data_IF_106635234515
#
_entry.id   IF_106635234515
#
_cell.length_a   1.000
_cell.length_b   1.000
_cell.length_c   1.000
_cell.angle_alpha   90.00
_cell.angle_beta   90.00
_cell.angle_gamma   90.00
#
_symmetry.space_group_name_H-M   'P 1'
#
loop_
_entity.id
_entity.type
_entity.pdbx_description
1 polymer ?
#
# COMPACT_ATOMS: atom_id res chain seq x y z
N UNK A 1 -11.30 -17.66 -1.99
CA UNK A 1 -11.27 -16.61 -3.27
C UNK A 1 -11.02 -15.27 -3.23
N UNK A 2 -10.86 -14.35 -3.40
CA UNK A 2 -10.49 -12.99 -3.16
C UNK A 2 -11.94 -12.47 -2.86
N UNK A 3 -12.23 -11.51 -2.08
CA UNK A 3 -14.12 -11.09 -2.29
C UNK A 3 -13.75 -9.90 -3.15
N UNK A 4 -13.07 -10.03 -4.79
CA UNK A 4 -13.46 -8.77 -5.42
C UNK A 4 -14.58 -8.96 -6.59
N UNK A 5 -15.19 -7.65 -7.05
CA UNK A 5 -16.19 -7.93 -7.71
C UNK A 5 -15.40 -7.29 -9.01
N UNK A 6 -16.19 -7.44 -10.23
CA UNK A 6 -15.99 -6.86 -11.53
C UNK A 6 -15.57 -5.61 -11.65
N UNK A 7 -16.37 -4.72 -10.80
CA UNK A 7 -16.45 -3.09 -11.04
C UNK A 7 -15.06 -2.62 -10.30
N UNK A 8 -14.29 -3.50 -9.54
CA UNK A 8 -12.92 -3.08 -8.94
C UNK A 8 -11.82 -3.26 -9.78
N UNK A 9 -12.26 -4.04 -11.06
CA UNK A 9 -10.89 -4.41 -12.43
C UNK A 9 -10.41 -2.99 -12.60
N UNK A 10 -10.92 -1.95 -12.65
CA UNK A 10 -10.56 -0.92 -13.66
C UNK A 10 -9.13 0.11 -12.54
N UNK A 11 -9.54 -0.16 -10.85
CA UNK A 11 -8.66 0.24 -9.85
C UNK A 11 -7.73 -0.76 -9.95
N UNK A 12 -7.95 -2.36 -9.86
CA UNK A 12 -6.38 -3.24 -9.99
C UNK A 12 -5.93 -3.42 -10.75
N UNK A 13 -6.13 -2.80 -11.86
CA UNK A 13 -5.50 -2.60 -13.38
C UNK A 13 -4.43 -1.31 -13.02
N UNK A 14 -5.15 -0.32 -12.75
CA UNK A 14 -4.54 1.37 -12.87
C UNK A 14 -3.52 0.91 -11.56
N UNK A 15 -4.00 0.53 -9.92
CA UNK A 15 -2.70 0.64 -8.83
C UNK A 15 -2.04 -0.37 -9.27
N UNK A 16 -1.94 -1.73 -10.12
CA UNK A 16 -0.89 -2.13 -10.65
C UNK A 16 -0.13 -2.09 -11.39
N UNK A 17 -0.09 -0.99 -12.31
CA UNK A 17 0.67 -0.32 -13.49
C UNK A 17 1.27 0.56 -12.08
N UNK A 18 0.53 1.31 -11.37
CA UNK A 18 1.36 2.51 -10.38
C UNK A 18 2.39 2.00 -9.59
N UNK A 19 2.53 0.77 -9.32
CA UNK A 19 3.31 0.05 -8.67
C UNK A 19 2.85 -0.08 -6.90
N UNK A 20 1.28 -0.50 -7.21
CA UNK A 20 0.84 -0.67 -5.32
C UNK A 20 1.23 -1.94 -5.20
N UNK A 21 1.20 -2.61 -3.86
CA UNK A 21 1.04 -4.13 -3.92
C UNK A 21 -0.12 -4.30 -3.79
N UNK A 22 -0.21 -6.01 -3.68
CA UNK A 22 -1.58 -6.51 -3.79
C UNK A 22 -2.62 -6.15 -2.86
N UNK A 23 -1.70 -5.79 -0.97
CA UNK A 23 -2.67 -5.74 0.05
C UNK A 23 -3.24 -4.16 -0.65
N UNK A 24 -2.46 -3.45 -0.21
CA UNK A 24 -2.98 -1.72 -0.99
C UNK A 24 -4.21 -1.96 -1.61
N UNK A 25 -4.26 -2.67 -3.03
CA UNK A 25 -4.81 -2.43 -4.04
C UNK A 25 -6.11 -3.14 -2.92
N UNK A 26 -6.57 -4.17 -2.62
CA UNK A 26 -7.21 -4.76 -1.76
C UNK A 26 -7.97 -3.53 -0.88
N UNK A 27 -7.18 -2.56 -0.15
CA UNK A 27 -7.39 -2.00 0.21
C UNK A 27 -8.75 -0.46 -0.35
N UNK A 28 -7.90 -0.46 -1.57
CA UNK A 28 -8.87 0.54 -2.40
C UNK A 28 -10.20 -0.18 -3.36
N UNK A 29 -9.93 -1.60 -3.52
CA UNK A 29 -11.39 -2.16 -3.20
C UNK A 29 -12.10 -2.00 -2.44
N UNK A 30 -11.34 -1.48 -1.15
CA UNK A 30 -12.51 -1.72 0.15
C UNK A 30 -13.00 -3.14 0.47
N UNK A 31 -12.25 -3.72 0.55
CA UNK A 31 -12.23 -5.05 0.83
C UNK A 31 -11.47 -5.43 2.37
N UNK A 32 -13.24 -5.55 3.59
CA UNK A 32 -12.90 -5.66 4.58
C UNK A 32 -13.01 -6.84 5.22
N UNK A 33 -12.41 -7.74 4.46
CA UNK A 33 -12.08 -9.17 4.96
C UNK A 33 -10.73 -9.26 5.73
N UNK A 34 -10.79 -9.44 6.32
CA UNK A 34 -9.15 -9.69 7.33
C UNK A 34 -8.38 -10.89 6.93
N UNK A 35 -9.16 -11.81 6.91
CA UNK A 35 -8.82 -13.34 6.06
C UNK A 35 -8.32 -12.83 4.65
N UNK A 36 -8.52 -12.08 3.75
CA UNK A 36 -7.90 -11.56 2.54
C UNK A 36 -6.50 -11.23 2.45
N UNK A 37 -6.06 -10.31 4.10
CA UNK A 37 -4.60 -9.37 3.72
C UNK A 37 -3.82 -10.46 4.03
N UNK A 38 -4.58 -12.06 5.10
CA UNK A 38 -3.44 -12.50 5.53
C UNK A 38 -2.34 -13.96 4.55
N UNK A 39 -3.08 -13.43 3.34
CA UNK A 39 -2.93 -14.59 2.75
C UNK A 39 -1.43 -14.77 1.96
N UNK A 40 -0.72 -15.51 2.11
CA UNK A 40 0.95 -15.12 1.27
C UNK A 40 1.01 -14.36 -0.28
N UNK A 41 1.81 -13.60 -0.45
CA UNK A 41 2.47 -12.28 -0.97
C UNK A 41 1.81 -13.65 -2.79
N UNK A 42 2.59 -14.24 -2.77
CA UNK A 42 2.77 -15.00 -4.18
C UNK A 42 1.13 -15.27 -4.80
N UNK A 43 0.12 -15.59 -3.98
CA UNK A 43 -1.41 -16.16 -4.09
C UNK A 43 -1.83 -14.78 -4.44
N UNK A 44 -1.53 -13.66 -3.71
CA UNK A 44 -2.40 -12.63 -4.10
C UNK A 44 -2.12 -11.92 -5.11
N UNK A 45 -0.86 -11.56 -5.82
CA UNK A 45 -0.30 -11.26 -6.72
C UNK A 45 -0.61 -11.61 -8.22
N UNK A 46 -0.61 -13.25 -7.92
CA UNK A 46 -1.57 -14.15 -9.14
C UNK A 46 -3.08 -13.80 -9.21
N UNK A 47 -3.86 -13.81 -8.08
CA UNK A 47 -4.80 -13.56 -8.49
C UNK A 47 -5.39 -12.27 -9.28
N UNK A 48 -4.91 -11.44 -8.43
CA UNK A 48 -5.23 -9.66 -8.84
C UNK A 48 -4.79 -10.13 -10.42
N UNK A 49 -3.57 -10.50 -11.06
CA UNK A 49 -3.51 -10.58 -12.56
C UNK A 49 -4.65 -11.16 -13.26
N UNK A 50 -4.73 -12.50 -12.72
CA UNK A 50 -6.23 -13.25 -13.26
C UNK A 50 -7.29 -12.44 -13.46
N UNK A 51 -7.44 -11.86 -12.31
CA UNK A 51 -8.70 -10.56 -12.32
C UNK A 51 -8.51 -9.71 -13.59
N UNK A 52 -7.19 -8.90 -14.00
CA UNK A 52 -6.83 -8.08 -14.24
C UNK A 52 -6.64 -8.59 -15.87
N UNK A 53 -6.35 -9.58 -16.53
CA UNK A 53 -6.03 -10.27 -17.83
C UNK A 53 -7.36 -10.73 -18.40
N UNK A 54 -8.34 -10.56 -17.96
CA UNK A 54 -9.66 -11.36 -18.45
C UNK A 54 -10.45 -10.03 -19.56
N UNK A 55 -9.73 -9.04 -19.96
CA UNK A 55 -9.84 -7.73 -21.32
C UNK A 55 -8.62 -8.03 -22.02
N UNK A 56 -8.25 -8.59 -22.96
CA UNK A 56 -7.81 -8.21 -23.79
C UNK A 56 -8.18 -8.12 -25.24
N UNK A 57 -8.53 -6.28 -24.90
CA UNK A 57 -9.21 -5.68 -26.05
C UNK A 57 -8.08 -5.66 -27.43
N UNK A 58 -8.52 -6.21 -28.22
CA UNK A 58 -7.43 -6.09 -29.63
C UNK A 58 -7.68 -4.72 -29.97
N UNK A 59 -6.94 -3.86 -30.64
CA UNK A 59 -6.72 -2.63 -30.91
C UNK A 59 -5.55 -2.77 -31.66
N UNK A 60 -5.49 -2.85 -33.22
CA UNK A 60 -4.54 -2.75 -34.09
C UNK A 60 -3.80 -1.49 -34.17
N UNK A 61 -3.07 -1.15 -34.14
CA UNK A 61 -1.80 0.44 -34.09
C UNK A 61 -0.75 0.01 -35.17
N UNK A 62 -0.60 0.90 -35.50
CA UNK A 62 0.32 0.94 -36.50
C UNK A 62 2.11 0.57 -36.99
N UNK A 63 2.34 0.38 -38.09
CA UNK A 63 3.95 -0.10 -37.96
C UNK A 63 4.49 0.85 -37.65
N UNK A 64 5.26 0.77 -37.21
CA UNK A 64 6.83 1.90 -36.97
C UNK A 64 7.91 1.15 -37.53
N UNK A 65 8.52 1.79 -38.90
CA UNK A 65 9.45 0.96 -39.80
C UNK A 65 10.51 1.17 -38.79
N UNK A 66 11.09 -0.32 -39.17
CA UNK A 66 12.43 -1.10 -39.07
C UNK A 66 13.22 -0.44 -40.04
N UNK A 67 14.49 0.15 -39.48
CA UNK A 67 15.53 0.55 -40.34
C UNK A 67 16.70 -0.86 -40.48
N UNK A 68 16.66 -1.56 -41.51
CA UNK A 68 16.72 -2.61 -42.62
C UNK A 68 18.63 -2.74 -42.54
N UNK A 69 19.26 -3.69 -41.68
CA UNK A 69 20.46 -4.09 -42.18
C UNK A 69 19.97 -5.59 -41.77
N UNK A 70 20.87 -6.41 -42.90
CA UNK A 70 20.44 -7.80 -43.20
C UNK A 70 21.64 -8.61 -43.05
N UNK A 71 21.91 -9.80 -42.93
CA UNK A 71 21.38 -10.79 -42.60
C UNK A 71 22.42 -12.29 -41.97
N UNK A 72 21.97 -13.20 -41.11
CA UNK A 72 22.83 -14.36 -40.77
C UNK A 72 22.07 -15.03 -40.36
N UNK A 73 21.82 -16.38 -41.61
CA UNK A 73 21.34 -17.52 -41.43
C UNK A 73 20.54 -18.11 -40.08
N UNK A 74 19.11 -18.49 -40.75
CA UNK A 74 18.60 -19.99 -39.93
C UNK A 74 18.21 -20.65 -38.64
N UNK A 75 16.98 -19.86 -38.52
CA UNK A 75 15.92 -21.17 -37.93
C UNK A 75 15.71 -21.82 -37.18
N UNK A 76 14.67 -21.35 -36.05
CA UNK A 76 13.63 -21.81 -35.47
C UNK A 76 14.00 -22.35 -34.00
N UNK A 77 14.15 -21.76 -32.92
CA UNK A 77 12.97 -22.56 -32.13
C UNK A 77 12.16 -21.03 -30.88
N UNK A 78 11.26 -20.63 -30.97
CA UNK A 78 10.69 -19.77 -29.77
C UNK A 78 10.64 -20.19 -28.66
N UNK A 79 11.46 -19.31 -27.73
CA UNK A 79 11.80 -19.69 -26.25
C UNK A 79 11.42 -18.09 -25.31
N UNK A 80 10.27 -18.09 -25.11
CA UNK A 80 10.40 -17.13 -23.88
C UNK A 80 10.82 -15.93 -23.64
N UNK A 81 9.94 -14.33 -24.11
CA UNK A 81 10.35 -13.50 -23.64
C UNK A 81 9.55 -13.39 -21.58
N UNK A 82 10.26 -14.50 -21.66
CA UNK A 82 10.17 -14.50 -19.51
C UNK A 82 10.30 -13.19 -19.04
N UNK A 83 9.50 -12.38 -18.79
CA UNK A 83 9.48 -10.92 -18.21
C UNK A 83 9.95 -10.97 -16.58
N UNK A 84 11.05 -10.76 -16.63
CA UNK A 84 11.81 -10.34 -15.79
C UNK A 84 10.82 -9.78 -14.57
N UNK A 85 10.18 -9.84 -13.87
CA UNK A 85 9.59 -9.52 -12.78
C UNK A 85 9.88 -9.71 -11.25
N UNK A 86 11.20 -10.05 -11.08
CA UNK A 86 11.76 -11.04 -10.22
C UNK A 86 12.19 -10.19 -9.00
N UNK A 87 11.75 -9.09 -8.85
CA UNK A 87 12.33 -8.02 -8.26
C UNK A 87 10.96 -7.49 -7.40
N UNK A 88 10.66 -7.47 -6.08
CA UNK A 88 9.77 -7.03 -5.54
C UNK A 88 9.71 -5.76 -5.46
N UNK A 89 9.12 -4.81 -6.14
CA UNK A 89 9.62 -3.42 -5.99
C UNK A 89 8.56 -3.02 -4.78
N UNK A 90 8.90 -2.17 -4.18
CA UNK A 90 8.63 -1.48 -2.62
C UNK A 90 7.54 -1.07 -2.97
N UNK A 91 6.41 -0.87 -2.80
CA UNK A 91 5.19 -0.45 -2.94
C UNK A 91 4.94 1.19 -2.75
N UNK A 92 4.60 1.70 -3.88
CA UNK A 92 4.18 2.89 -3.74
C UNK A 92 3.62 3.83 -2.91
N UNK A 93 2.35 3.29 -2.58
CA UNK A 93 1.19 3.73 -1.32
C UNK A 93 2.08 3.30 0.13
N UNK A 94 2.45 2.33 0.33
CA UNK A 94 2.59 1.66 2.06
C UNK A 94 4.47 1.76 2.06
N UNK A 95 5.31 1.29 0.94
CA UNK A 95 6.60 1.36 1.36
C UNK A 95 6.96 0.37 2.34
N UNK A 96 6.74 -0.56 1.68
CA UNK A 96 6.81 -1.96 1.75
C UNK A 96 6.08 -2.38 3.29
N UNK A 97 5.12 -1.52 4.49
CA UNK A 97 4.78 -2.10 5.39
C UNK A 97 3.40 -2.76 5.46
N UNK A 98 3.01 -3.20 4.31
CA UNK A 98 2.00 -4.38 3.83
C UNK A 98 2.49 -5.26 3.02
N UNK A 99 4.19 -5.09 2.69
CA UNK A 99 4.64 -6.36 1.85
C UNK A 99 5.67 -7.00 2.91
N UNK A 100 6.69 -7.01 3.24
CA UNK A 100 7.72 -7.75 4.05
C UNK A 100 7.85 -7.16 5.12
N UNK A 101 7.50 -5.82 6.06
CA UNK A 101 7.55 -5.32 7.45
C UNK A 101 6.01 -5.98 8.06
N UNK A 102 5.13 -6.67 7.58
CA UNK A 102 4.18 -7.29 8.10
C UNK A 102 4.60 -8.65 7.83
N UNK A 103 5.53 -8.93 8.13
CA UNK A 103 6.06 -10.69 7.91
C UNK A 103 6.53 -11.03 9.72
N UNK A 104 6.41 -12.32 9.88
CA UNK A 104 6.87 -13.06 10.95
C UNK A 104 8.30 -12.53 11.58
N UNK A 105 9.16 -11.69 11.09
CA UNK A 105 10.41 -11.43 11.31
C UNK A 105 10.60 -10.20 12.39
N UNK A 106 9.20 -9.84 12.54
CA UNK A 106 9.07 -8.60 13.64
C UNK A 106 8.69 -9.35 15.02
N UNK A 107 9.79 -10.78 15.50
CA UNK A 107 9.68 -11.38 16.59
C UNK A 107 9.45 -10.52 17.80
N UNK A 108 8.60 -10.37 18.32
CA UNK A 108 8.22 -10.20 19.97
C UNK A 108 9.13 -10.95 20.57
N UNK A 109 10.36 -10.54 20.23
CA UNK A 109 11.38 -11.66 21.39
C UNK A 109 11.12 -11.97 22.94
N UNK A 110 10.87 -13.07 23.44
CA UNK A 110 10.36 -13.45 24.60
C UNK A 110 11.10 -12.43 25.65
N UNK A 111 10.82 -11.62 26.20
CA UNK A 111 11.12 -10.72 27.43
C UNK A 111 10.47 -11.36 28.35
N UNK A 112 10.68 -11.22 29.68
CA UNK A 112 10.11 -12.31 30.65
C UNK A 112 8.88 -11.75 31.24
N UNK A 113 8.16 -10.56 30.44
CA UNK A 113 6.99 -9.95 30.82
C UNK A 113 5.80 -11.28 31.29
N UNK A 114 5.29 -10.97 32.22
CA UNK A 114 4.28 -11.62 33.24
C UNK A 114 2.74 -10.54 31.87
N UNK A 115 1.58 -10.98 31.39
CA UNK A 115 0.67 -10.37 31.13
C UNK A 115 0.14 -11.57 30.53
N UNK A 116 -1.41 -11.47 30.67
CA UNK A 116 -2.69 -12.31 30.04
C UNK A 116 -3.11 -11.17 28.80
N UNK A 117 -2.66 -10.11 28.54
CA UNK A 117 -3.09 -9.48 27.16
C UNK A 117 -2.47 -8.63 26.42
N UNK A 118 -2.46 -8.22 25.89
CA UNK A 118 -2.06 -6.66 25.40
C UNK A 118 -2.23 -5.88 24.16
N UNK A 119 -1.92 -4.65 23.98
CA UNK A 119 -2.47 -3.56 23.10
C UNK A 119 -1.23 -3.49 22.15
N UNK A 120 -1.55 -3.57 21.02
CA UNK A 120 -0.80 -3.07 19.92
C UNK A 120 -0.93 -2.09 19.29
N UNK A 121 0.29 -0.99 19.53
CA UNK A 121 0.29 0.35 19.07
C UNK A 121 1.42 0.82 17.86
N UNK A 122 0.50 1.39 16.76
CA UNK A 122 1.21 1.32 15.25
C UNK A 122 1.62 2.34 15.35
N UNK A 123 2.37 3.24 15.02
CA UNK A 123 2.73 5.09 14.66
C UNK A 123 3.64 4.47 13.43
N UNK A 124 2.58 4.99 12.01
CA UNK A 124 3.18 5.47 10.75
C UNK A 124 3.41 6.92 9.99
N UNK A 125 5.03 6.66 9.24
CA UNK A 125 5.30 7.98 8.72
C UNK A 125 4.18 8.85 8.13
N UNK A 126 3.98 9.97 8.22
CA UNK A 126 2.78 10.89 8.41
C UNK A 126 2.34 11.08 6.45
N UNK A 127 3.71 10.93 5.58
CA UNK A 127 3.97 10.79 4.12
C UNK A 127 3.23 9.56 3.35
N UNK A 128 2.78 8.73 4.38
CA UNK A 128 1.93 7.59 3.76
C UNK A 128 0.49 8.07 3.34
N UNK A 129 0.03 9.19 4.26
CA UNK A 129 -1.06 10.35 4.07
C UNK A 129 -0.96 10.54 2.56
N UNK A 130 0.09 11.51 2.21
CA UNK A 130 0.34 12.03 1.02
C UNK A 130 -0.44 11.07 -0.50
N UNK A 131 0.91 9.91 -0.13
CA UNK A 131 0.78 8.55 -0.81
C UNK A 131 -0.24 7.94 -0.81
N UNK A 132 -1.27 7.83 -0.32
CA UNK A 132 -2.70 7.44 0.05
C UNK A 132 -3.43 8.17 -0.68
N UNK A 133 -3.74 9.66 -0.40
CA UNK A 133 -4.17 10.64 -1.31
C UNK A 133 -3.92 11.01 -2.52
N UNK A 134 -2.53 10.57 -3.27
CA UNK A 134 -2.23 10.73 -4.56
C UNK A 134 -2.68 9.68 -5.21
N UNK A 135 -2.78 8.50 -4.39
CA UNK A 135 -3.30 7.03 -5.52
C UNK A 135 -4.43 7.03 -5.28
N UNK A 136 -5.85 7.29 -3.96
CA UNK A 136 -7.05 7.39 -4.26
C UNK A 136 -7.25 8.53 -5.30
N UNK A 137 -6.86 9.95 -5.54
CA UNK A 137 -7.19 10.79 -6.78
C UNK A 137 -6.48 9.92 -8.21
N UNK A 138 -5.74 9.25 -7.71
CA UNK A 138 -5.33 8.55 -9.21
C UNK A 138 -6.61 7.35 -9.97
N UNK A 139 -6.84 7.03 -8.87
CA UNK A 139 -8.73 5.92 -9.13
C UNK A 139 -9.64 6.39 -8.96
N UNK A 140 -9.64 7.68 -8.69
CA UNK A 140 -11.12 8.79 -8.78
C UNK A 140 -11.42 9.17 -9.83
N UNK A 141 -10.16 9.24 -10.96
CA UNK A 141 -9.91 9.82 -12.09
C UNK A 141 -11.01 8.80 -13.15
N UNK A 142 -10.89 7.90 -12.77
CA UNK A 142 -11.61 6.83 -13.62
C UNK A 142 -12.71 6.58 -13.53
N UNK A 143 -13.70 7.76 -12.88
CA UNK A 143 -15.24 8.05 -13.29
C UNK A 143 -15.65 6.41 -12.15
N UNK A 144 -14.91 6.34 -11.27
CA UNK A 144 -15.18 5.32 -10.09
C UNK A 144 -15.50 6.38 -8.52
N UNK A 145 -16.87 6.20 -8.08
CA UNK A 145 -17.09 6.56 -7.11
C UNK A 145 -16.56 6.08 -6.12
N UNK A 146 -15.23 5.98 -5.68
CA UNK A 146 -14.43 5.84 -4.12
C UNK A 146 -14.73 7.12 -3.15
N UNK A 147 -15.16 6.67 -2.24
CA UNK A 147 -15.16 7.60 -1.12
C UNK A 147 -13.66 7.38 -0.48
N UNK A 148 -13.29 8.37 0.21
CA UNK A 148 -11.96 8.29 0.73
C UNK A 148 -12.02 7.64 1.98
N UNK A 149 -13.39 7.87 2.80
CA UNK A 149 -13.83 7.65 3.93
C UNK A 149 -13.75 5.60 3.76
N UNK A 150 -13.98 4.63 3.24
CA UNK A 150 -14.40 3.66 2.37
C UNK A 150 -12.68 3.24 1.79
N UNK A 151 -11.80 3.77 1.86
CA UNK A 151 -10.62 3.06 1.80
C UNK A 151 -9.91 2.93 2.96
N UNK A 152 -9.40 1.40 3.54
CA UNK A 152 -9.17 0.88 4.27
C UNK A 152 -7.54 1.01 5.11
N UNK A 153 -7.35 1.68 6.05
CA UNK A 153 -5.51 2.61 6.26
C UNK A 153 -5.18 1.53 6.61
N UNK A 154 -3.77 2.39 6.10
CA UNK A 154 -2.65 1.13 6.24
C UNK A 154 -2.47 0.93 7.71
N UNK A 155 -2.60 1.30 8.78
CA UNK A 155 -2.71 1.08 10.03
C UNK A 155 -3.58 -0.14 10.39
N UNK A 156 -4.82 0.10 9.73
CA UNK A 156 -6.03 -1.39 10.28
C UNK A 156 -5.46 -2.35 9.42
N UNK A 157 -5.24 -2.48 8.26
CA UNK A 157 -4.72 -3.73 7.45
C UNK A 157 -3.78 -4.15 8.27
N UNK A 158 -2.65 -3.56 8.12
CA UNK A 158 -1.32 -4.00 9.25
C UNK A 158 -1.90 -4.65 10.55
N UNK A 159 -2.76 -4.01 11.04
CA UNK A 159 -3.34 -4.45 12.37
C UNK A 159 -3.98 -5.50 11.93
N UNK A 160 -5.12 -6.38 11.01
CA UNK A 160 -5.89 -6.99 11.14
C UNK A 160 -4.36 -8.35 10.59
N UNK A 161 -3.45 -8.11 10.12
CA UNK A 161 -2.73 -8.55 9.94
C UNK A 161 -1.47 -9.36 11.28
N UNK A 162 -0.83 -8.24 11.77
CA UNK A 162 0.06 -8.20 13.11
C UNK A 162 -0.73 -8.78 14.16
N UNK A 163 -1.71 -8.54 14.24
CA UNK A 163 -3.23 -9.31 15.68
C UNK A 163 -2.14 -10.79 15.59
N UNK A 164 -2.89 -11.19 14.48
CA UNK A 164 -3.10 -12.66 13.77
C UNK A 164 -1.49 -13.24 14.71
N UNK A 165 -0.52 -12.99 14.08
CA UNK A 165 0.95 -12.91 13.94
C UNK A 165 1.37 -12.92 15.39
N UNK A 166 1.21 -11.77 15.96
CA UNK A 166 1.72 -11.45 17.56
C UNK A 166 0.85 -12.73 18.91
N UNK A 167 -0.42 -12.84 18.33
CA UNK A 167 -1.45 -13.61 19.24
C UNK A 167 -0.84 -15.30 18.76
N UNK A 168 -0.54 -15.52 17.84
CA UNK A 168 -0.39 -17.18 17.52
C UNK A 168 1.15 -17.27 18.09
N UNK A 169 2.49 -16.08 17.91
CA UNK A 169 3.71 -16.27 18.91
C UNK A 169 3.60 -16.36 20.15
N UNK A 170 2.94 -15.29 20.56
CA UNK A 170 2.64 -15.41 21.90
C UNK A 170 2.07 -16.52 22.44
N UNK A 171 1.53 -17.50 21.53
CA UNK A 171 0.87 -18.29 22.58
C UNK A 171 -0.76 -18.57 22.72
N UNK A 172 -1.33 -17.25 22.11
CA UNK A 172 -3.00 -17.53 21.94
C UNK A 172 -2.78 -16.06 22.76
N UNK A 173 -2.26 -15.46 23.02
CA UNK A 173 -2.40 -14.19 24.18
C UNK A 173 -3.60 -12.92 23.54
N UNK A 174 -4.55 -12.81 24.06
CA UNK A 174 -5.24 -11.79 23.18
C UNK A 174 -4.63 -10.77 22.88
N UNK A 175 -5.11 -9.70 21.96
CA UNK A 175 -4.53 -8.38 21.68
C UNK A 175 -6.24 -7.66 21.89
N UNK A 176 -6.46 -6.85 22.91
CA UNK A 176 -7.15 -6.22 23.20
C UNK A 176 -7.10 -4.39 23.21
N UNK A 177 -7.85 -3.67 23.10
CA UNK A 177 -7.94 -2.04 23.35
C UNK A 177 -7.30 -1.70 24.25
N UNK A 178 -7.21 -2.06 25.70
CA UNK A 178 -6.81 -1.75 27.25
C UNK A 178 -5.88 -3.32 27.98
N UNK A 179 -4.58 -2.88 27.36
CA UNK A 179 -4.10 -3.94 28.54
C UNK A 179 -3.44 -2.88 29.57
N UNK A 180 -2.47 -3.72 30.28
CA UNK A 180 -1.26 -3.32 30.99
C UNK A 180 -0.02 -3.32 30.33
N UNK A 181 -0.07 -3.97 29.03
CA UNK A 181 1.04 -4.27 28.26
C UNK A 181 1.04 -4.38 26.87
N UNK A 182 1.71 -3.27 26.71
CA UNK A 182 1.89 -2.31 25.58
C UNK A 182 3.03 -2.91 24.02
N UNK A 183 2.84 -3.17 23.03
CA UNK A 183 3.70 -3.55 22.34
C UNK A 183 3.58 -2.80 20.98
N UNK A 184 4.55 -2.00 20.68
CA UNK A 184 4.68 -0.79 19.74
C UNK A 184 5.60 -1.24 18.75
N UNK A 185 4.85 -0.74 17.45
CA UNK A 185 5.61 -0.71 16.32
C UNK A 185 5.78 0.66 15.81
N UNK A 186 6.95 1.41 15.75
CA UNK A 186 7.16 2.23 14.90
C UNK A 186 7.46 2.20 13.89
N UNK A 187 7.10 3.13 12.80
CA UNK A 187 8.01 2.61 11.12
C UNK A 187 8.30 4.24 10.87
N UNK A 188 9.32 4.70 9.98
CA UNK A 188 9.68 5.37 9.91
C UNK A 188 9.95 5.77 8.39
N UNK A 189 10.68 6.19 7.73
CA UNK A 189 10.52 6.64 5.99
C UNK A 189 11.72 7.87 6.00
N UNK A 190 12.96 8.00 5.89
CA UNK A 190 13.66 9.49 5.93
C UNK A 190 13.47 9.63 4.30
N UNK A 191 13.50 8.79 3.42
CA UNK A 191 14.22 9.12 2.26
C UNK A 191 12.98 9.84 1.59
N UNK A 192 11.96 9.97 2.26
CA UNK A 192 10.28 9.98 1.68
C UNK A 192 9.74 11.26 2.89
N UNK A 193 10.50 11.64 4.06
CA UNK A 193 10.21 12.99 4.56
C UNK A 193 9.81 14.19 3.68
N UNK A 194 10.07 14.51 3.09
CA UNK A 194 9.90 15.32 2.07
C UNK A 194 8.48 15.59 1.19
N UNK A 195 7.60 14.68 1.04
CA UNK A 195 6.83 14.51 0.66
C UNK A 195 5.53 15.32 1.63
N UNK A 196 5.68 15.60 2.50
CA UNK A 196 4.65 16.19 3.46
C UNK A 196 4.82 17.76 3.46
N UNK A 197 6.11 18.16 2.25
CA UNK A 197 6.67 19.89 2.71
C UNK A 197 5.89 20.54 1.80
N UNK A 198 5.37 20.34 0.68
CA UNK A 198 5.00 21.48 -0.34
C UNK A 198 3.45 21.27 0.15
N UNK A 199 2.88 20.30 1.20
CA UNK A 199 1.41 21.10 2.15
C UNK A 199 1.71 22.28 3.02
N UNK A 200 3.09 22.36 3.42
CA UNK A 200 3.14 23.55 4.28
C UNK A 200 2.74 24.75 4.10
N UNK A 201 3.23 25.07 1.91
CA UNK A 201 3.25 26.13 1.63
C UNK A 201 1.55 25.97 1.13
N UNK A 202 0.87 25.36 0.89
CA UNK A 202 -0.52 25.26 0.25
C UNK A 202 -1.40 25.47 1.72
N UNK A 203 -1.31 25.38 3.12
CA UNK A 203 -1.93 25.10 3.88
C UNK A 203 -1.05 25.22 5.25
N UNK A 204 -0.44 26.61 5.16
CA UNK A 204 0.75 26.97 6.45
C UNK A 204 -0.37 26.96 7.96
N UNK A 205 -1.51 27.34 8.05
CA UNK A 205 -2.18 27.10 9.12
C UNK A 205 -2.51 25.67 9.87
N UNK A 206 -1.99 24.57 9.31
CA UNK A 206 -1.97 23.22 9.34
C UNK A 206 -1.04 22.76 10.47
N UNK A 207 0.20 23.64 9.93
CA UNK A 207 1.94 23.17 10.07
C UNK A 207 2.28 24.01 11.17
N UNK A 208 1.41 24.31 12.20
CA UNK A 208 2.24 25.86 13.44
C UNK A 208 3.15 24.95 14.05
N UNK A 209 4.25 25.27 14.64
CA UNK A 209 5.39 24.89 15.60
C UNK A 209 4.41 24.76 17.08
N UNK A 210 5.36 23.92 17.97
CA UNK A 210 4.58 23.10 19.09
C UNK A 210 6.19 23.19 19.74
N UNK A 211 6.09 23.51 21.39
CA UNK A 211 7.51 24.12 21.61
C UNK A 211 8.03 22.27 22.05
N UNK A 212 7.09 21.19 21.89
CA UNK A 212 7.65 19.46 22.21
C UNK A 212 7.87 19.18 20.84
N UNK A 213 7.57 19.05 19.96
CA UNK A 213 7.72 18.25 18.42
C UNK A 213 8.89 18.63 17.95
N UNK A 214 9.46 17.75 17.44
CA UNK A 214 10.60 17.40 16.43
C UNK A 214 10.02 17.62 15.02
N UNK A 215 9.15 17.66 14.81
CA UNK A 215 8.68 17.84 13.40
C UNK A 215 6.90 18.60 13.36
N UNK A 216 6.66 19.15 12.55
CA UNK A 216 5.77 20.25 12.34
C UNK A 216 4.68 19.09 11.93
N UNK A 217 5.43 17.94 11.00
CA UNK A 217 4.57 17.47 9.87
C UNK A 217 3.92 16.24 10.89
N UNK A 218 3.23 16.47 11.66
CA UNK A 218 2.39 15.00 12.66
C UNK A 218 1.35 14.50 11.34
N UNK A 219 1.10 13.19 11.63
CA UNK A 219 0.37 12.48 10.53
C UNK A 219 -1.35 13.24 10.68
N UNK A 220 -1.40 14.06 11.66
CA UNK A 220 -2.91 14.56 12.08
C UNK A 220 -3.17 15.55 11.21
N UNK A 221 -2.14 16.64 11.27
CA UNK A 221 -1.56 18.00 10.79
C UNK A 221 -1.65 17.86 9.49
N UNK A 222 -1.18 16.77 8.77
CA UNK A 222 -1.19 16.19 7.33
C UNK A 222 -2.59 15.68 6.71
N UNK A 223 -2.99 15.11 7.84
CA UNK A 223 -4.74 14.76 7.20
C UNK A 223 -5.47 15.73 6.92
N UNK A 224 -5.37 17.11 8.02
CA UNK A 224 -5.93 18.54 7.88
C UNK A 224 -5.57 19.05 6.68
N UNK A 225 -4.67 19.09 6.52
CA UNK A 225 -4.20 19.35 4.84
C UNK A 225 -4.73 19.09 3.98
N UNK A 226 -4.49 17.75 3.83
CA UNK A 226 -4.82 16.76 2.75
C UNK A 226 -6.74 17.42 2.38
N UNK A 227 -7.54 17.38 3.66
CA UNK A 227 -8.87 18.03 3.52
C UNK A 227 -9.08 18.72 3.16
N UNK A 228 -7.97 19.49 2.91
CA UNK A 228 -7.92 21.50 3.10
C UNK A 228 -7.48 21.52 1.26
N UNK A 229 -6.67 21.08 0.60
CA UNK A 229 -6.34 20.77 -0.47
C UNK A 229 -7.06 20.59 -1.31
N UNK A 230 -7.39 21.44 -2.41
CA UNK A 230 -7.98 20.88 -3.84
C UNK A 230 -7.21 20.00 -4.78
N UNK A 231 -7.91 19.19 -4.87
CA UNK A 231 -7.17 18.01 -6.43
C UNK A 231 -6.30 18.93 -7.07
N UNK A 232 -6.81 19.85 -7.74
CA UNK A 232 -5.66 20.46 -8.92
C UNK A 232 -4.70 20.92 -8.16
N UNK A 233 -4.68 21.30 -6.95
CA UNK A 233 -3.63 21.74 -6.15
C UNK A 233 -2.44 20.67 -5.61
N UNK A 234 -2.98 19.76 -5.43
CA UNK A 234 -2.46 18.51 -5.11
C UNK A 234 -1.65 18.17 -6.16
N UNK A 235 -2.86 17.67 -7.32
CA UNK A 235 -1.86 17.11 -8.55
C UNK A 235 -0.70 18.34 -9.22
N UNK A 236 -0.19 19.79 -8.70
CA UNK A 236 0.84 20.50 -9.76
C UNK A 236 1.84 20.05 -8.66
#
# INVERSE_FOLDING_TARGET
>A
MLPLKEKDKPIIQKLLVAGCCARCILRFCCVGVQSAYRQPEQVRTSRLEQTSENEKVQDPGPPCKRVKLDPGDHADSSEDAKSNLGESQVCVACLGILQDLCGTNQAVKAQKYEFDSLVLSISLPAQLCVREHSCWLHVKKEGLVLDKDDVIQVKEAFKWIMQSLVAKELGGVAVVGKSGFEVGVEFTHPETDSDCHFLAKVCPDCFKPTKNKQSVFTRMAVVKALEKISDDKFLK
#
